data_IF_121639759691
#
_entry.id   IF_121639759691
#
_cell.length_a   1.000
_cell.length_b   1.000
_cell.length_c   1.000
_cell.angle_alpha   90.00
_cell.angle_beta   90.00
_cell.angle_gamma   90.00
#
_symmetry.space_group_name_H-M   'P 1'
#
loop_
_entity.id
_entity.type
_entity.pdbx_description
1 polymer ?
#
# COMPACT_ATOMS: atom_id res chain seq x y z
N UNK A 1 -9.37 -12.84 6.99
CA UNK A 1 -8.21 -12.03 7.28
C UNK A 1 -7.10 -11.50 5.68
N UNK A 2 -7.09 -10.63 5.64
CA UNK A 2 -6.41 -10.13 4.22
C UNK A 2 -5.04 -9.11 5.11
N UNK A 3 -4.07 -9.92 3.76
CA UNK A 3 -3.21 -8.94 4.24
C UNK A 3 -2.64 -8.16 2.71
N UNK A 4 -2.15 -7.14 2.92
CA UNK A 4 -1.72 -5.90 1.18
C UNK A 4 -0.27 -5.34 2.06
N UNK A 5 0.15 -5.71 1.20
CA UNK A 5 1.69 -5.02 1.37
C UNK A 5 1.41 -3.18 1.02
N UNK A 6 1.83 -2.27 1.81
CA UNK A 6 2.29 -1.12 1.34
C UNK A 6 3.39 0.16 1.83
N UNK A 7 3.52 1.12 0.84
CA UNK A 7 4.53 2.20 1.48
C UNK A 7 4.27 3.52 1.49
N UNK A 8 4.81 4.31 1.53
CA UNK A 8 4.40 6.10 1.16
C UNK A 8 5.63 6.39 0.30
N UNK A 9 5.59 6.63 -0.64
CA UNK A 9 6.40 7.39 -1.83
C UNK A 9 6.87 8.82 -1.43
N UNK A 10 7.49 9.85 -1.70
CA UNK A 10 7.57 11.12 -1.59
C UNK A 10 8.79 11.34 -2.36
N UNK A 11 8.80 11.94 -3.85
CA UNK A 11 9.74 12.19 -4.42
C UNK A 11 10.46 13.48 -3.59
N UNK A 12 11.47 13.94 -3.76
CA UNK A 12 12.25 15.29 -3.24
C UNK A 12 13.42 15.49 -4.15
N UNK A 13 13.38 17.11 -4.63
CA UNK A 13 14.79 18.17 -5.45
C UNK A 13 15.80 18.09 -5.11
N UNK A 14 16.34 17.67 -4.37
CA UNK A 14 17.82 18.60 -3.77
C UNK A 14 18.25 17.22 -3.29
N UNK A 15 19.91 17.54 -3.40
CA UNK A 15 20.87 16.45 -3.04
C UNK A 15 21.18 16.65 -1.69
N UNK A 16 20.81 17.94 -1.00
CA UNK A 16 20.75 17.54 0.74
C UNK A 16 19.44 17.35 0.87
N UNK A 17 18.27 17.13 0.31
CA UNK A 17 17.25 16.25 0.29
C UNK A 17 17.10 14.82 -0.16
N UNK A 18 18.46 14.49 -0.51
CA UNK A 18 18.50 12.95 -0.16
C UNK A 18 19.37 12.45 0.99
N UNK A 19 19.98 13.23 1.90
CA UNK A 19 19.46 12.52 3.00
C UNK A 19 18.32 13.10 3.63
N UNK A 20 17.66 13.46 3.70
CA UNK A 20 16.17 13.94 3.75
C UNK A 20 15.09 12.70 2.95
N UNK A 21 15.56 12.86 1.60
CA UNK A 21 14.73 11.41 0.72
C UNK A 21 14.81 10.11 1.91
N UNK A 22 15.95 9.72 2.54
CA UNK A 22 15.78 8.98 3.36
C UNK A 22 15.03 9.01 4.89
N UNK A 23 14.96 10.14 4.88
CA UNK A 23 14.00 10.81 5.89
C UNK A 23 12.88 10.85 5.56
N UNK A 24 12.29 11.71 4.41
CA UNK A 24 11.19 11.80 3.79
C UNK A 24 10.55 11.29 2.63
N UNK A 25 11.83 10.84 2.12
CA UNK A 25 10.89 9.74 0.78
C UNK A 25 11.58 8.49 1.30
N UNK A 26 11.57 7.98 2.63
CA UNK A 26 11.87 7.19 3.14
C UNK A 26 10.09 6.79 3.91
N UNK A 27 9.93 5.64 2.94
CA UNK A 27 8.64 4.94 3.75
C UNK A 27 8.11 4.60 5.32
N UNK A 28 7.61 5.73 5.84
CA UNK A 28 7.21 6.02 6.98
C UNK A 28 6.10 5.07 7.31
N UNK A 29 6.83 3.67 7.45
CA UNK A 29 5.41 2.74 7.79
C UNK A 29 6.06 2.74 9.60
N UNK A 30 5.41 3.44 10.06
CA UNK A 30 5.03 3.50 11.59
C UNK A 30 3.89 3.84 12.06
N UNK A 31 3.16 3.36 11.64
CA UNK A 31 1.91 3.23 11.91
C UNK A 31 1.89 2.42 13.49
N UNK A 32 1.74 2.83 14.98
CA UNK A 32 1.69 1.85 15.89
C UNK A 32 0.54 1.93 16.30
N UNK A 33 -0.77 1.19 16.00
CA UNK A 33 -2.02 1.31 16.78
C UNK A 33 -1.98 0.24 17.42
N UNK A 34 -2.02 0.42 18.80
CA UNK A 34 -2.37 -0.89 20.01
C UNK A 34 -3.80 -1.33 20.26
N UNK A 35 -4.42 -0.51 19.30
CA UNK A 35 -5.90 -0.61 18.81
C UNK A 35 -6.18 -0.99 17.60
N UNK A 36 -6.93 -2.08 17.03
CA UNK A 36 -7.81 -1.75 15.99
C UNK A 36 -9.04 -1.48 16.00
N UNK A 37 -9.44 -0.19 16.07
CA UNK A 37 -10.97 0.17 15.93
C UNK A 37 -11.91 0.23 15.11
N UNK A 38 -11.52 -0.04 13.64
CA UNK A 38 -12.13 -0.31 12.59
C UNK A 38 -11.79 -1.75 11.94
N UNK A 39 -11.18 -2.34 12.33
CA UNK A 39 -10.94 -3.32 11.32
C UNK A 39 -9.66 -3.69 10.42
N UNK A 40 -8.98 -2.37 10.25
CA UNK A 40 -8.18 -2.43 9.29
C UNK A 40 -6.73 -1.53 9.76
N UNK A 41 -5.54 -1.72 9.98
CA UNK A 41 -4.80 -1.43 10.57
C UNK A 41 -3.24 -2.15 9.66
N UNK A 42 -2.52 -1.48 11.01
CA UNK A 42 -0.95 -1.97 10.50
C UNK A 42 -0.18 -2.10 12.27
N UNK A 43 1.04 -2.86 11.86
CA UNK A 43 1.96 -3.13 13.41
C UNK A 43 3.25 -2.17 13.04
N UNK A 44 3.14 -1.23 11.93
CA UNK A 44 3.96 -0.84 11.47
C UNK A 44 5.73 -1.54 10.86
N UNK A 45 4.77 -2.86 10.37
CA UNK A 45 5.69 -3.32 9.27
C UNK A 45 5.75 -3.24 7.86
N UNK A 46 4.72 -2.41 7.85
CA UNK A 46 4.57 -1.80 6.10
C UNK A 46 3.21 -3.18 5.15
N UNK A 47 2.36 -3.65 6.23
CA UNK A 47 1.36 -3.85 6.02
C UNK A 47 -0.26 -3.56 6.46
N UNK A 48 -1.13 -4.01 5.47
CA UNK A 48 -2.20 -3.60 6.30
C UNK A 48 -3.14 -5.15 6.57
N UNK A 49 -3.22 -4.83 7.66
CA UNK A 49 -3.59 -6.48 7.90
C UNK A 49 -5.77 -5.86 8.26
N UNK A 50 -6.61 -6.68 7.35
CA UNK A 50 -7.86 -6.23 6.92
C UNK A 50 -8.36 -7.20 7.74
N UNK A 51 -9.26 -7.04 8.96
CA UNK A 51 -10.47 -7.68 9.97
C UNK A 51 -11.20 -7.67 9.72
N UNK A 52 -12.50 -8.21 8.72
CA UNK A 52 -13.75 -8.20 8.38
C UNK A 52 -14.71 -8.48 9.37
N UNK A 53 -14.53 -8.05 10.45
CA UNK A 53 -15.16 -8.21 11.88
C UNK A 53 -16.21 -7.45 11.95
N UNK A 54 -16.19 -5.86 11.77
CA UNK A 54 -17.29 -5.43 11.52
C UNK A 54 -17.49 -4.60 10.24
N UNK A 55 -18.59 -3.65 10.04
CA UNK A 55 -19.26 -3.44 8.46
C UNK A 55 -17.78 -2.36 8.07
N UNK A 56 -16.80 -1.77 8.85
CA UNK A 56 -16.12 -0.81 8.43
C UNK A 56 -14.71 -1.07 7.28
N UNK A 57 -14.09 -2.77 7.71
CA UNK A 57 -13.57 -3.74 7.03
C UNK A 57 -14.26 -4.49 6.19
N UNK A 58 -15.12 -4.51 5.47
CA UNK A 58 -15.46 -4.97 5.02
C UNK A 58 -16.64 -4.48 3.69
N UNK A 59 -16.57 -5.73 2.83
CA UNK A 59 -17.48 -4.95 1.34
C UNK A 59 -16.89 -3.41 0.61
N UNK A 60 -17.54 -2.52 0.51
CA UNK A 60 -17.68 -1.37 0.04
C UNK A 60 -16.66 -0.59 1.15
N UNK A 61 -16.75 -0.47 2.44
CA UNK A 61 -16.44 0.05 3.31
C UNK A 61 -14.97 -0.08 3.74
N UNK A 62 -14.27 -1.03 3.02
CA UNK A 62 -12.71 -1.42 3.55
C UNK A 62 -12.15 -0.23 2.26
N UNK A 63 -11.76 0.39 3.04
CA UNK A 63 -11.17 1.49 2.13
C UNK A 63 -9.57 2.34 2.39
N UNK A 64 -8.64 2.70 1.72
CA UNK A 64 -7.65 3.42 1.93
C UNK A 64 -7.91 4.56 3.11
N UNK A 65 -9.06 5.32 2.95
CA UNK A 65 -9.45 6.07 3.96
C UNK A 65 -9.49 5.81 5.02
N UNK A 66 -10.16 4.65 5.11
CA UNK A 66 -10.50 4.09 6.87
C UNK A 66 -8.86 3.47 7.77
N UNK A 67 -8.45 3.23 6.56
CA UNK A 67 -6.77 2.93 7.13
C UNK A 67 -5.51 3.81 7.74
N UNK A 68 -6.16 4.84 6.88
CA UNK A 68 -5.53 6.06 7.17
C UNK A 68 -6.44 7.42 8.57
N UNK A 69 -7.71 7.18 8.46
CA UNK A 69 -8.27 7.30 9.54
C UNK A 69 -8.00 6.84 10.82
N UNK A 70 -7.79 5.40 11.08
CA UNK A 70 -7.28 4.00 12.43
C UNK A 70 -5.94 4.94 12.86
N UNK A 71 -5.34 5.80 12.55
CA UNK A 71 -4.36 6.32 13.34
C UNK A 71 -4.36 7.79 13.39
N UNK A 72 -5.37 8.35 13.34
CA UNK A 72 -6.41 9.63 13.31
C UNK A 72 -5.20 10.50 12.16
N UNK A 73 -5.16 9.90 11.21
CA UNK A 73 -4.68 10.78 10.13
C UNK A 73 -6.01 11.01 9.17
N UNK A 74 -5.62 11.82 7.84
CA UNK A 74 -6.82 11.47 6.43
C UNK A 74 -6.25 11.55 5.22
N UNK A 75 -6.71 11.08 4.68
CA UNK A 75 -5.86 11.51 3.21
C UNK A 75 -7.36 12.13 2.07
N UNK A 76 -7.04 12.77 1.11
CA UNK A 76 -7.54 13.73 0.60
C UNK A 76 -7.09 13.64 -1.18
N UNK A 77 -7.71 13.89 -2.08
CA UNK A 77 -7.10 13.51 -3.64
C UNK A 77 -5.89 14.61 -3.71
N UNK A 78 -5.41 15.42 -2.15
CA UNK A 78 -4.28 16.36 -2.45
C UNK A 78 -3.51 16.45 -1.27
N UNK A 79 -3.53 15.53 -0.34
CA UNK A 79 -2.94 15.94 0.80
C UNK A 79 -3.36 14.39 1.64
N UNK A 80 -2.12 13.98 2.68
CA UNK A 80 -2.18 13.01 3.34
C UNK A 80 -1.71 13.56 4.74
N UNK A 81 -2.70 13.14 5.91
CA UNK A 81 -2.13 13.46 7.48
C UNK A 81 -1.24 11.80 7.97
N UNK A 82 -0.24 12.12 8.67
CA UNK A 82 0.40 11.13 8.83
C UNK A 82 0.66 10.69 10.43
N UNK A 83 0.20 9.63 11.39
CA UNK A 83 0.24 9.14 12.68
C UNK A 83 1.17 10.57 13.18
N UNK A 84 2.02 10.80 12.74
CA UNK A 84 3.21 11.84 13.34
C UNK A 84 2.56 12.77 13.14
N UNK A 85 1.22 13.28 13.26
CA UNK A 85 0.67 14.51 12.72
C UNK A 85 0.94 15.49 11.45
N UNK A 86 2.04 14.93 11.16
CA UNK A 86 2.79 15.71 9.73
C UNK A 86 1.67 15.86 8.53
N UNK A 87 1.28 16.78 8.00
CA UNK A 87 0.59 16.77 6.81
C UNK A 87 1.65 17.27 5.53
N UNK A 88 1.38 16.07 4.77
CA UNK A 88 2.15 16.44 2.99
C UNK A 88 1.05 16.83 2.15
N UNK A 89 1.37 18.22 1.56
CA UNK A 89 0.25 18.57 0.46
C UNK A 89 0.89 18.53 -0.84
N UNK A 90 0.13 18.24 -1.68
CA UNK A 90 0.48 18.48 -3.21
C UNK A 90 1.43 20.23 -3.28
N UNK A 91 2.30 20.09 -4.48
CA UNK A 91 2.52 21.46 -4.98
C UNK A 91 3.78 21.65 -4.79
N UNK A 92 4.38 20.49 -3.97
CA UNK A 92 6.14 20.80 -4.14
C UNK A 92 6.25 20.60 -5.22
N UNK A 93 7.65 20.65 -5.30
CA UNK A 93 8.39 19.75 -6.82
C UNK A 93 9.27 18.59 -6.71
N UNK A 94 9.22 18.04 -7.98
CA UNK A 94 9.73 16.95 -8.09
C UNK A 94 10.61 16.66 -9.13
N UNK A 95 12.10 17.01 -9.14
CA UNK A 95 12.54 17.39 -10.82
C UNK A 95 11.82 18.49 -11.40
N UNK A 96 11.63 19.39 -10.87
CA UNK A 96 11.26 20.92 -11.76
C UNK A 96 9.74 20.30 -12.00
N UNK A 97 8.99 19.39 -11.81
CA UNK A 97 7.23 19.60 -11.77
C UNK A 97 6.95 19.40 -10.65
N UNK A 98 5.55 19.86 -10.73
CA UNK A 98 4.77 19.65 -9.24
C UNK A 98 4.33 18.43 -9.03
N UNK A 99 4.41 18.17 -7.91
CA UNK A 99 3.58 16.56 -7.51
C UNK A 99 2.65 16.59 -7.38
N UNK A 100 1.84 15.22 -7.90
CA UNK A 100 0.54 15.02 -7.23
C UNK A 100 0.52 13.95 -6.17
N UNK A 101 -1.01 13.99 -5.69
CA UNK A 101 -0.94 12.68 -5.08
C UNK A 101 -1.81 11.64 -5.44
N UNK A 102 -1.03 10.44 -5.23
CA UNK A 102 -1.51 9.31 -6.49
C UNK A 102 -1.50 7.67 -5.44
N UNK A 103 -2.60 6.70 -6.04
CA UNK A 103 -1.84 5.79 -5.03
C UNK A 103 -2.00 5.06 -6.30
N UNK A 104 -1.06 4.25 -6.28
CA UNK A 104 -1.01 2.81 -6.98
C UNK A 104 -1.20 1.68 -6.70
N UNK A 105 -2.12 0.60 -7.44
CA UNK A 105 -2.40 -0.88 -6.87
C UNK A 105 -1.66 -1.54 -7.66
N UNK A 106 -0.80 -2.44 -7.10
CA UNK A 106 -0.21 -3.60 -7.41
C UNK A 106 -0.52 -5.19 -7.30
N UNK A 107 -0.86 -6.14 -8.62
CA UNK A 107 -1.17 -7.43 -8.25
C UNK A 107 -0.08 -8.07 -7.83
N UNK A 108 0.42 -8.64 -6.43
CA UNK A 108 1.81 -9.20 -5.54
C UNK A 108 1.52 -10.34 -6.39
N UNK A 109 0.64 -11.26 -7.01
CA UNK A 109 0.29 -12.58 -7.92
C UNK A 109 0.69 -12.55 -9.41
N UNK A 110 0.40 -11.24 -9.93
CA UNK A 110 1.00 -10.96 -10.88
C UNK A 110 1.46 -9.96 -11.72
N UNK A 111 3.26 -10.15 -11.02
CA UNK A 111 4.20 -8.87 -10.66
C UNK A 111 4.09 -7.92 -12.61
N UNK A 112 3.72 -8.98 -13.39
CA UNK A 112 3.83 -8.37 -14.72
C UNK A 112 2.94 -7.75 -14.88
N UNK A 113 1.84 -7.38 -14.37
CA UNK A 113 0.66 -6.60 -14.75
C UNK A 113 1.23 -4.60 -14.00
N UNK A 114 0.70 -4.53 -14.66
CA UNK A 114 0.46 -2.72 -14.69
C UNK A 114 -0.60 -2.33 -13.77
N UNK A 115 0.30 -1.70 -12.91
CA UNK A 115 -0.36 -1.05 -11.84
C UNK A 115 -1.29 0.01 -12.24
N UNK A 116 -2.87 -0.11 -10.96
CA UNK A 116 -3.77 0.39 -11.38
C UNK A 116 -3.77 1.96 -10.87
N UNK A 117 -3.86 3.18 -11.09
CA UNK A 117 -3.20 3.89 -10.43
C UNK A 117 -4.60 5.45 -10.27
N UNK A 118 -5.06 5.28 -8.93
CA UNK A 118 -5.65 6.20 -8.97
C UNK A 118 -5.26 7.78 -8.60
N UNK A 119 -6.35 8.90 -9.25
CA UNK A 119 -6.01 10.29 -9.07
C UNK A 119 -6.75 10.93 -8.30
N UNK A 120 -8.04 10.20 -8.18
CA UNK A 120 -9.08 11.16 -7.22
C UNK A 120 -10.06 10.46 -6.38
N UNK A 121 -10.98 10.77 -5.42
CA UNK A 121 -11.65 9.85 -4.90
C UNK A 121 -10.56 8.95 -3.86
N UNK A 122 -9.54 9.66 -3.97
CA UNK A 122 -8.00 8.48 -2.84
C UNK A 122 -8.56 7.72 -1.66
N UNK A 123 -9.05 8.89 -0.86
CA UNK A 123 -10.01 7.89 0.45
C UNK A 123 -10.44 6.95 0.19
N UNK A 124 -11.51 6.65 -1.24
CA UNK A 124 -12.18 5.49 -1.39
C UNK A 124 -11.73 4.26 -2.22
N UNK A 125 -10.33 4.71 -2.31
CA UNK A 125 -9.58 3.23 -2.81
C UNK A 125 -9.58 2.17 -2.16
N UNK A 126 -10.43 0.82 -2.44
CA UNK A 126 -11.21 -0.24 -1.85
C UNK A 126 -9.65 -1.31 -2.18
N UNK A 127 -9.72 -2.15 -0.50
CA UNK A 127 -9.13 -3.39 -0.62
C UNK A 127 -10.01 -4.11 -1.19
N UNK A 128 -9.28 -4.76 -2.58
CA UNK A 128 -10.64 -5.47 -3.24
C UNK A 128 -10.17 -7.17 -3.05
N UNK A 129 -8.96 -7.85 -2.77
CA UNK A 129 -8.80 -8.88 -2.23
C UNK A 129 -7.20 -9.20 -1.27
N UNK A 130 -6.71 -10.54 -0.90
CA UNK A 130 -6.09 -10.37 -0.51
C UNK A 130 -4.72 -10.50 -1.14
N UNK A 131 -3.48 -9.71 -0.37
CA UNK A 131 -1.86 -10.19 -1.44
C UNK A 131 -2.64 -8.81 -2.77
N UNK A 132 -3.11 -7.87 -1.91
CA UNK A 132 -2.31 -6.44 -3.04
C UNK A 132 -1.51 -5.88 -2.26
N UNK A 133 -0.71 -4.25 -3.02
CA UNK A 133 0.27 -3.88 -2.53
C UNK A 133 -0.30 -2.17 -3.25
N UNK A 134 0.25 -1.50 -2.19
CA UNK A 134 -0.65 0.16 -2.43
C UNK A 134 0.99 0.90 -2.54
N UNK A 135 0.89 1.84 -3.17
CA UNK A 135 2.28 2.84 -2.46
C UNK A 135 0.88 3.92 -2.72
N UNK A 136 1.29 4.62 -2.07
CA UNK A 136 0.64 6.30 -1.95
C UNK A 136 1.71 7.17 -2.16
N UNK A 137 1.98 8.01 -3.07
CA UNK A 137 2.91 9.00 -3.78
C UNK A 137 2.72 10.39 -4.31
N UNK A 138 3.58 11.22 -3.81
CA UNK A 138 3.95 12.27 -3.98
C UNK A 138 4.78 12.09 -5.49
N UNK A 139 4.33 12.22 -6.13
CA UNK A 139 5.03 11.96 -8.07
C UNK A 139 4.57 13.16 -8.96
N UNK A 140 5.29 13.65 -9.94
CA UNK A 140 4.73 14.75 -11.29
C UNK A 140 3.66 13.67 -11.62
N UNK A 141 2.99 14.41 -12.57
CA UNK A 141 1.42 13.82 -13.14
C UNK A 141 2.15 12.74 -14.14
N UNK A 142 3.13 12.96 -14.80
CA UNK A 142 2.88 11.72 -15.87
C UNK A 142 3.79 10.60 -15.19
N UNK A 143 4.19 10.75 -14.14
CA UNK A 143 5.09 9.53 -13.40
C UNK A 143 3.96 8.10 -12.91
N UNK A 144 4.06 6.84 -13.20
CA UNK A 144 3.88 6.55 -12.34
C UNK A 144 4.47 6.18 -11.51
N UNK A 145 4.08 6.04 -9.89
CA UNK A 145 3.89 5.48 -8.91
C UNK A 145 4.97 3.93 -8.48
N UNK A 146 6.36 4.02 -8.06
CA UNK A 146 7.17 2.80 -8.06
C UNK A 146 6.13 1.82 -6.69
N UNK A 147 6.57 0.51 -7.18
CA UNK A 147 5.91 -0.38 -6.64
C UNK A 147 6.50 -0.13 -4.82
N UNK A 148 5.68 -0.98 -3.97
CA UNK A 148 6.52 -1.07 -2.70
C UNK A 148 7.91 -1.64 -2.59
N UNK A 149 8.65 -1.41 -1.67
CA UNK A 149 10.04 -1.80 -1.38
C UNK A 149 10.05 -3.71 -1.13
N UNK A 150 10.77 -3.70 -2.18
CA UNK A 150 10.96 -5.23 -2.02
C UNK A 150 10.96 -5.93 -1.00
N UNK A 151 11.31 -5.57 0.39
CA UNK A 151 10.82 -6.16 1.84
C UNK A 151 9.64 -6.11 2.52
N UNK A 152 8.92 -5.44 1.85
CA UNK A 152 7.29 -5.46 2.04
C UNK A 152 6.66 -6.38 1.57
N UNK A 153 7.81 -7.18 0.40
CA UNK A 153 6.52 -8.14 -0.39
C UNK A 153 7.74 -9.17 0.56
N UNK A 154 8.47 -9.44 0.76
CA UNK A 154 9.40 -10.55 1.76
C UNK A 154 8.79 -10.36 3.27
N UNK A 155 8.32 -9.56 3.79
CA UNK A 155 7.55 -9.53 4.67
C UNK A 155 6.16 -10.37 4.36
N UNK A 156 5.57 -9.70 3.56
CA UNK A 156 3.91 -10.51 2.93
C UNK A 156 3.99 -11.58 3.16
N UNK A 157 5.26 -12.32 2.26
CA UNK A 157 5.40 -13.75 1.83
C UNK A 157 5.19 -14.43 3.03
N UNK A 158 6.46 -13.68 4.43
CA UNK A 158 6.31 -14.19 5.55
C UNK A 158 5.00 -14.92 6.29
N UNK A 159 4.00 -13.72 6.30
CA UNK A 159 2.54 -13.75 7.27
C UNK A 159 1.81 -14.10 6.41
N UNK A 160 1.98 -14.57 5.31
CA UNK A 160 0.60 -15.01 4.18
C UNK A 160 1.41 -15.87 3.18
N UNK A 161 1.58 -16.95 3.67
CA UNK A 161 2.66 -18.19 2.54
C UNK A 161 1.91 -18.44 1.21
N UNK A 162 0.41 -17.63 1.08
CA UNK A 162 -0.33 -17.43 -0.01
C UNK A 162 0.36 -16.60 -1.46
N UNK A 163 1.47 -15.93 -0.88
CA UNK A 163 1.84 -14.58 -1.59
C UNK A 163 3.36 -15.74 -2.55
N UNK A 164 3.59 -16.78 -1.81
CA UNK A 164 4.87 -17.20 -2.25
C UNK A 164 4.29 -17.93 -3.70
N UNK A 165 2.95 -18.68 -3.96
CA UNK A 165 2.18 -19.68 -5.20
C UNK A 165 2.67 -18.77 -6.02
N UNK A 166 2.87 -17.43 -6.63
CA UNK A 166 3.37 -17.18 -8.18
C UNK A 166 4.21 -16.97 -8.92
N UNK A 167 4.69 -17.89 -8.46
CA UNK A 167 6.10 -18.16 -8.74
C UNK A 167 6.60 -20.32 -8.89
N UNK A 168 5.59 -20.38 -8.73
CA UNK A 168 5.99 -22.11 -8.58
C UNK A 168 5.28 -22.72 -9.87
N UNK A 169 5.56 -23.02 -10.85
CA UNK A 169 5.15 -24.11 -11.70
C UNK A 169 3.54 -24.86 -10.91
N UNK A 170 2.65 -24.98 -11.13
CA UNK A 170 1.14 -25.70 -10.67
C UNK A 170 2.41 -27.72 -10.51
N UNK A 171 2.35 -27.43 -8.98
CA UNK A 171 2.71 -28.98 -8.97
C UNK A 171 1.21 -29.71 -9.47
N UNK A 172 1.30 -30.31 -10.40
CA UNK A 172 0.32 -31.14 -11.08
C UNK A 172 0.34 -32.27 -10.27
N UNK A 173 -0.82 -32.07 -8.87
CA UNK A 173 -1.38 -33.35 -8.32
C UNK A 173 -1.18 -35.24 -9.43
N UNK A 174 -0.71 -35.76 -9.17
CA UNK A 174 -0.51 -36.80 -10.06
C UNK A 174 -1.62 -37.34 -9.97
N UNK A 175 -2.38 -37.26 -10.86
CA UNK A 175 -3.61 -37.77 -11.68
C UNK A 175 -3.96 -39.36 -10.50
N UNK A 176 -4.71 -39.63 -10.37
CA UNK A 176 -5.01 -40.61 -9.11
C UNK A 176 -5.80 -41.47 -10.60
N UNK A 177 -4.84 -42.41 -11.13
CA UNK A 177 -5.50 -43.55 -11.77
C UNK A 177 -6.67 -44.36 -11.10
N UNK A 178 -7.52 -44.18 -11.74
CA UNK A 178 -8.78 -44.68 -10.85
C UNK A 178 -8.93 -46.20 -11.86
N UNK A 179 -8.05 -46.90 -11.84
CA UNK A 179 -8.48 -48.49 -12.43
C UNK A 179 -8.29 -49.65 -11.63
N UNK A 180 -9.81 -49.50 -11.19
CA UNK A 180 -9.40 -51.24 -10.27
C UNK A 180 -10.83 -51.39 -10.17
#
# INVERSE_FOLDING_TARGET
HWHSAYDIYNCAESESSLESREYRGGWRSKFIIERDPNGIHTHGDGLIHIHPFNSLASGNDAKMGQFVESYGGFITDSAIKLDTGEVIEEGFLCEGKPAVLKIARFDVQNKDREPQVYTENLKDVQFLKNLEAFTIAFVPEDYTPPPPRPERFTYLETVDPRALLSDSPLLELPATDTTG
#
